data_IF_006408404559
#
_entry.id   IF_006408404559
#
_cell.length_a   1.000
_cell.length_b   1.000
_cell.length_c   1.000
_cell.angle_alpha   90.00
_cell.angle_beta   90.00
_cell.angle_gamma   90.00
#
_symmetry.space_group_name_H-M   'P 1'
#
loop_
_entity.id
_entity.type
_entity.pdbx_description
1 polymer ?
#
# COMPACT_ATOMS: atom_id res chain seq x y z
N UNK A 1 9.03 -5.23 -2.58
CA UNK A 1 9.62 -7.15 -2.60
C UNK A 1 9.91 -7.71 -3.78
N UNK A 2 10.40 -7.30 -4.59
CA UNK A 2 10.95 -7.76 -6.28
C UNK A 2 12.44 -7.65 -5.72
N UNK A 3 13.04 -6.47 -4.80
CA UNK A 3 14.55 -6.43 -4.56
C UNK A 3 14.53 -7.31 -3.72
N UNK A 4 13.49 -7.60 -2.53
CA UNK A 4 13.60 -8.52 -1.44
C UNK A 4 13.69 -10.00 -1.73
N UNK A 5 13.29 -10.27 -2.88
CA UNK A 5 13.57 -11.40 -3.22
C UNK A 5 14.62 -12.03 -4.07
N UNK A 6 15.22 -10.98 -5.35
CA UNK A 6 16.20 -10.79 -5.70
C UNK A 6 17.44 -11.07 -4.61
N UNK A 7 17.73 -10.14 -3.46
CA UNK A 7 18.18 -10.00 -2.63
C UNK A 7 18.12 -11.59 -1.72
N UNK A 8 17.12 -12.49 -1.80
CA UNK A 8 16.95 -13.56 -0.85
C UNK A 8 17.18 -14.95 -1.68
N UNK A 9 17.18 -14.93 -3.27
CA UNK A 9 17.34 -16.05 -4.15
C UNK A 9 19.37 -15.67 -3.84
N UNK A 10 20.03 -14.65 -3.85
CA UNK A 10 21.30 -14.77 -3.74
C UNK A 10 21.97 -14.66 -2.40
N UNK A 11 21.28 -14.48 -0.88
CA UNK A 11 21.47 -14.34 0.30
C UNK A 11 20.69 -15.23 1.03
N UNK A 12 19.91 -16.09 0.75
CA UNK A 12 19.36 -16.65 1.69
C UNK A 12 17.76 -16.30 2.12
N UNK A 13 17.02 -16.46 3.20
CA UNK A 13 15.91 -16.02 3.68
C UNK A 13 16.58 -15.16 5.08
N UNK A 14 17.63 -15.53 5.28
CA UNK A 14 18.26 -14.40 6.67
C UNK A 14 18.18 -13.01 6.30
N UNK A 15 18.34 -12.22 4.90
CA UNK A 15 18.38 -10.80 4.78
C UNK A 15 17.03 -10.38 5.11
N UNK A 16 15.78 -11.33 4.56
CA UNK A 16 14.57 -11.11 4.20
C UNK A 16 13.97 -11.09 6.07
N UNK A 17 14.40 -12.16 6.64
CA UNK A 17 13.59 -11.42 7.93
C UNK A 17 14.41 -10.10 9.14
N UNK A 18 15.49 -10.41 8.67
CA UNK A 18 16.34 -9.06 9.27
C UNK A 18 15.38 -7.53 9.09
N UNK A 19 15.22 -7.76 7.25
CA UNK A 19 14.20 -6.68 6.93
C UNK A 19 12.91 -6.32 7.77
N UNK A 20 11.95 -7.75 7.79
CA UNK A 20 11.32 -7.52 8.55
C UNK A 20 11.16 -7.10 10.43
N UNK A 21 12.42 -7.55 10.94
CA UNK A 21 12.63 -7.34 11.74
C UNK A 21 12.72 -5.80 12.26
N UNK A 22 14.14 -5.06 11.14
CA UNK A 22 13.99 -4.00 11.11
C UNK A 22 12.48 -3.13 10.85
N UNK A 23 11.70 -3.36 10.29
CA UNK A 23 10.64 -2.33 10.21
C UNK A 23 9.76 -2.51 11.20
N UNK A 24 9.73 -3.54 11.82
CA UNK A 24 8.52 -3.91 12.65
C UNK A 24 9.33 -3.07 14.14
N UNK A 25 10.83 -3.21 14.62
CA UNK A 25 11.22 -2.12 15.38
C UNK A 25 10.97 -0.80 15.12
N UNK A 26 11.13 -0.64 14.05
CA UNK A 26 10.69 0.86 13.55
C UNK A 26 9.32 1.09 13.48
N UNK A 27 8.64 0.78 13.62
CA UNK A 27 7.03 0.21 13.49
C UNK A 27 6.70 0.62 15.55
N UNK A 28 7.42 -0.55 16.17
CA UNK A 28 7.31 -0.65 17.75
C UNK A 28 7.87 1.17 18.27
N UNK A 29 8.79 1.93 17.38
CA UNK A 29 9.21 3.12 17.98
C UNK A 29 8.30 4.20 18.09
N UNK A 30 7.79 4.20 16.39
CA UNK A 30 6.83 5.61 15.91
C UNK A 30 5.28 5.27 16.34
N UNK A 31 5.04 4.17 16.74
CA UNK A 31 3.50 3.93 17.20
C UNK A 31 2.97 4.74 18.26
N UNK A 32 3.69 4.57 19.25
CA UNK A 32 3.43 5.31 20.99
C UNK A 32 3.83 6.72 20.59
N UNK A 33 4.88 7.25 19.48
CA UNK A 33 4.52 8.70 19.20
C UNK A 33 2.98 9.16 18.88
N UNK A 34 2.54 7.98 17.87
CA UNK A 34 1.41 8.76 17.17
C UNK A 34 0.09 8.16 17.88
N UNK A 35 0.18 7.53 18.70
CA UNK A 35 -1.04 7.44 19.66
C UNK A 35 -0.52 8.58 20.73
N UNK A 36 0.38 9.11 21.28
CA UNK A 36 0.32 10.66 21.74
C UNK A 36 -0.65 11.49 20.81
N UNK A 37 0.59 11.87 20.09
CA UNK A 37 -0.30 12.64 18.81
C UNK A 37 -1.50 12.64 18.67
N UNK A 38 -2.18 11.59 18.50
CA UNK A 38 -3.97 11.86 18.07
C UNK A 38 -4.28 11.63 19.54
N UNK A 39 -3.79 11.45 20.88
CA UNK A 39 -4.20 11.81 22.04
C UNK A 39 -4.40 13.88 22.23
N UNK A 40 -2.86 13.86 22.28
CA UNK A 40 -3.16 15.51 22.79
C UNK A 40 -4.12 16.46 21.32
N UNK A 41 -4.14 16.01 20.18
CA UNK A 41 -5.00 16.62 18.89
C UNK A 41 -5.80 15.82 18.34
N UNK A 42 -7.08 15.60 19.11
CA UNK A 42 -7.91 14.63 18.65
C UNK A 42 -8.43 15.17 17.02
N UNK A 43 -8.27 16.51 16.86
CA UNK A 43 -8.55 17.03 15.71
C UNK A 43 -8.28 17.10 14.52
N UNK A 44 -7.13 16.80 14.68
CA UNK A 44 -5.85 16.47 13.23
C UNK A 44 -6.05 15.01 13.01
N UNK A 45 -6.55 15.23 11.64
CA UNK A 45 -6.72 14.07 11.29
C UNK A 45 -5.92 13.21 10.38
N UNK A 46 -4.76 14.42 9.92
CA UNK A 46 -2.86 13.84 9.79
C UNK A 46 -2.25 12.76 10.34
N UNK A 47 -2.55 13.00 11.83
CA UNK A 47 -2.05 12.40 12.86
C UNK A 47 -2.92 10.45 12.83
N UNK A 48 -3.93 10.79 12.71
CA UNK A 48 -4.89 9.47 12.93
C UNK A 48 -4.65 8.71 11.39
N UNK A 49 -4.07 9.26 10.71
CA UNK A 49 -3.66 8.68 9.00
C UNK A 49 -2.09 7.97 9.48
N UNK A 50 -1.63 8.50 9.81
CA UNK A 50 -0.48 8.52 10.10
C UNK A 50 -0.47 7.33 11.13
N UNK A 51 -0.85 7.29 12.50
CA UNK A 51 -1.25 5.98 13.15
C UNK A 51 -2.02 5.08 12.19
N UNK A 52 -2.93 4.92 11.34
CA UNK A 52 -3.62 3.60 10.60
C UNK A 52 -2.45 3.18 9.69
N UNK A 53 -2.11 4.36 9.15
CA UNK A 53 -0.88 3.84 8.39
C UNK A 53 0.49 2.94 8.86
N UNK A 54 0.77 3.26 10.22
CA UNK A 54 1.82 2.60 11.06
C UNK A 54 1.42 1.43 11.31
N UNK A 55 -0.46 0.91 11.80
CA UNK A 55 -0.77 0.13 11.83
C UNK A 55 -0.72 -1.12 10.91
N UNK A 56 -1.31 -0.56 9.80
CA UNK A 56 -1.24 -1.17 8.35
C UNK A 56 -0.13 -1.92 7.84
N UNK A 57 1.15 -1.09 8.26
CA UNK A 57 2.47 -1.47 8.07
C UNK A 57 2.63 -2.52 8.24
N UNK A 58 2.34 -2.97 9.86
CA UNK A 58 2.39 -4.47 10.55
C UNK A 58 1.77 -5.25 9.19
N UNK A 59 0.94 -5.63 8.74
CA UNK A 59 0.14 -6.77 7.93
C UNK A 59 1.05 -6.59 6.75
N UNK A 60 2.13 -5.68 6.10
CA UNK A 60 3.21 -6.13 5.48
C UNK A 60 4.10 -7.08 6.18
N UNK A 61 4.83 -7.17 7.19
CA UNK A 61 5.46 -8.33 7.71
C UNK A 61 5.02 -9.07 8.17
N UNK A 62 3.94 -9.29 8.74
CA UNK A 62 3.35 -10.28 8.73
C UNK A 62 2.18 -11.10 7.24
N UNK A 63 2.48 -10.43 6.27
CA UNK A 63 2.28 -11.07 5.05
C UNK A 63 3.42 -11.74 4.41
N UNK A 64 4.38 -11.14 5.00
CA UNK A 64 5.61 -11.60 3.94
C UNK A 64 5.91 -12.90 4.83
N UNK A 65 5.98 -13.17 6.41
CA UNK A 65 5.84 -14.20 7.41
C UNK A 65 4.63 -15.26 7.15
N UNK A 66 3.99 -14.94 6.82
CA UNK A 66 2.83 -15.91 6.39
C UNK A 66 1.73 -15.99 6.92
N UNK A 67 1.75 -15.11 8.32
CA UNK A 67 1.03 -15.09 9.52
C UNK A 67 -0.34 -14.56 9.04
N UNK A 68 -1.25 -15.16 8.40
CA UNK A 68 -2.41 -14.54 7.82
C UNK A 68 -3.57 -14.21 9.05
N UNK A 69 -3.12 -14.61 10.18
CA UNK A 69 -4.49 -13.84 11.49
C UNK A 69 -3.94 -12.52 11.47
N UNK A 70 -2.52 -11.94 12.05
CA UNK A 70 -2.09 -11.45 12.31
C UNK A 70 -2.14 -10.02 11.04
N UNK A 71 -2.23 -10.32 9.67
CA UNK A 71 -2.24 -9.77 8.55
C UNK A 71 -3.94 -9.13 8.56
N UNK A 72 -4.72 -10.23 8.81
CA UNK A 72 -6.58 -9.48 8.81
C UNK A 72 -6.74 -9.00 9.98
N UNK A 73 -6.05 -8.71 11.60
CA UNK A 73 -5.98 -7.85 12.33
C UNK A 73 -5.87 -6.35 12.30
N UNK A 74 -4.18 -6.43 11.34
CA UNK A 74 -3.76 -5.34 11.51
C UNK A 74 -4.31 -4.47 10.55
N UNK A 75 -4.58 -5.23 9.42
CA UNK A 75 -5.20 -4.74 8.07
C UNK A 75 -6.33 -3.92 8.16
N UNK A 76 -7.63 -4.92 9.36
CA UNK A 76 -8.77 -4.06 9.85
C UNK A 76 -8.26 -3.04 10.40
N UNK A 77 -7.37 -3.00 11.73
CA UNK A 77 -7.33 -2.12 12.79
C UNK A 77 -7.10 -0.99 11.64
N UNK A 78 -5.93 -0.96 11.17
CA UNK A 78 -5.34 -0.20 10.10
C UNK A 78 -6.18 0.60 9.58
N UNK A 79 -6.95 -0.11 8.31
CA UNK A 79 -8.23 0.18 7.33
C UNK A 79 -9.20 1.42 8.31
N UNK A 80 -9.94 0.46 9.26
CA UNK A 80 -10.53 1.26 9.55
C UNK A 80 -10.65 2.68 9.98
N UNK A 81 -8.98 3.07 10.78
CA UNK A 81 -8.82 4.17 11.39
C UNK A 81 -8.62 5.00 9.54
N UNK A 82 -7.97 5.30 9.06
CA UNK A 82 -7.86 5.68 7.55
C UNK A 82 -9.21 5.62 7.14
N UNK A 83 -10.30 4.92 7.40
CA UNK A 83 -11.30 4.79 7.01
C UNK A 83 -12.04 6.02 7.04
N UNK A 84 -11.83 6.34 8.90
CA UNK A 84 -12.75 7.07 9.31
C UNK A 84 -12.20 9.07 9.08
N UNK A 85 -10.92 8.89 8.88
CA UNK A 85 -10.37 10.19 8.57
C UNK A 85 -10.64 10.09 7.06
N UNK A 86 -10.86 9.28 5.98
CA UNK A 86 -11.21 9.56 4.30
C UNK A 86 -12.88 9.80 4.76
N UNK A 87 -13.40 9.64 5.64
CA UNK A 87 -15.00 10.45 5.67
C UNK A 87 -15.20 11.47 6.05
N UNK A 88 -14.51 12.12 6.99
CA UNK A 88 -14.44 13.10 7.95
C UNK A 88 -13.63 14.15 7.22
N UNK A 89 -12.16 13.56 6.22
CA UNK A 89 -12.19 14.82 5.46
C UNK A 89 -11.54 14.22 4.48
N UNK A 90 -12.68 14.33 3.01
CA UNK A 90 -12.32 13.74 1.88
C UNK A 90 -11.47 14.66 1.17
N UNK A 91 -11.02 15.53 1.49
CA UNK A 91 -9.34 16.39 0.95
C UNK A 91 -8.45 15.73 1.45
N UNK A 92 -8.38 15.09 2.27
CA UNK A 92 -6.79 13.93 2.55
C UNK A 92 -6.62 12.87 1.40
N UNK A 93 -6.29 13.30 0.39
CA UNK A 93 -6.25 12.02 -0.67
C UNK A 93 -5.34 11.16 -0.21
N UNK A 94 -4.04 11.58 0.48
CA UNK A 94 -3.45 10.39 1.18
C UNK A 94 -4.01 8.94 1.54
N UNK A 95 -4.91 9.69 2.21
CA UNK A 95 -6.04 8.35 2.85
C UNK A 95 -6.68 7.61 1.87
N UNK A 96 -6.61 7.52 0.41
CA UNK A 96 -6.91 7.05 -0.66
C UNK A 96 -6.23 5.67 -0.94
N UNK A 97 -5.01 5.69 -0.88
CA UNK A 97 -4.26 5.01 -1.19
C UNK A 97 -3.86 3.22 -0.47
N UNK A 98 -4.19 3.64 0.72
CA UNK A 98 -4.61 2.23 1.90
C UNK A 98 -5.97 2.10 1.79
N UNK A 99 -6.68 2.68 0.63
CA UNK A 99 -8.44 2.01 1.44
C UNK A 99 -8.78 1.68 -0.30
N UNK A 100 -8.08 2.35 -1.24
CA UNK A 100 -7.41 1.70 -2.81
C UNK A 100 -7.12 0.20 -2.41
N UNK A 101 -5.59 0.21 -2.09
CA UNK A 101 -4.75 -1.18 -1.90
C UNK A 101 -5.78 -2.54 -1.32
N UNK A 102 -6.50 -1.96 -0.01
CA UNK A 102 -7.30 -2.91 0.62
C UNK A 102 -8.30 -3.85 -0.06
N UNK A 103 -9.35 -1.98 -0.51
CA UNK A 103 -10.36 -2.93 -1.76
C UNK A 103 -10.30 -3.69 -2.91
N UNK A 104 -8.78 -2.58 -3.24
CA UNK A 104 -8.45 -3.31 -5.09
C UNK A 104 -8.02 -5.40 -4.48
N UNK A 105 -7.19 -5.37 -3.44
CA UNK A 105 -7.14 -6.62 -2.94
C UNK A 105 -7.98 -8.01 -2.74
N UNK A 106 -9.08 -6.97 -1.87
CA UNK A 106 -10.66 -7.56 -1.19
C UNK A 106 -11.46 -8.16 -2.91
N UNK A 107 -11.40 -7.32 -3.49
CA UNK A 107 -12.15 -7.22 -4.73
C UNK A 107 -12.17 -8.85 -5.78
N UNK A 108 -10.55 -8.58 -5.49
CA UNK A 108 -10.20 -10.07 -6.70
C UNK A 108 -9.99 -11.00 -5.74
N UNK A 109 -9.99 -11.05 -4.22
CA UNK A 109 -9.60 -12.12 -3.43
C UNK A 109 -10.45 -13.52 -3.94
N UNK A 110 -10.38 -14.66 -3.15
CA UNK A 110 -11.39 -15.55 -3.28
C UNK A 110 -12.73 -15.54 -2.40
N UNK A 111 -13.91 -16.29 -2.84
CA UNK A 111 -15.16 -16.14 -2.34
C UNK A 111 -15.22 -16.08 -1.04
N UNK A 112 -14.09 -16.75 -0.09
CA UNK A 112 -14.10 -17.00 1.18
C UNK A 112 -13.77 -15.54 1.83
N UNK A 113 -12.36 -15.01 1.05
CA UNK A 113 -11.36 -13.91 2.07
C UNK A 113 -13.04 -12.71 2.02
N UNK A 114 -13.63 -12.77 0.46
CA UNK A 114 -14.46 -11.64 0.07
C UNK A 114 -15.20 -11.68 1.26
N UNK A 115 -15.85 -12.83 1.62
CA UNK A 115 -16.67 -13.14 2.56
C UNK A 115 -16.21 -12.22 3.94
N UNK A 116 -15.24 -13.02 4.51
CA UNK A 116 -15.06 -12.33 5.96
C UNK A 116 -14.66 -10.39 5.62
N UNK A 117 -14.46 -9.68 4.59
CA UNK A 117 -14.17 -8.91 4.39
C UNK A 117 -15.49 -7.99 4.39
N UNK A 118 -16.51 -8.59 3.64
CA UNK A 118 -17.38 -8.09 3.86
C UNK A 118 -18.31 -8.13 5.37
N UNK A 119 -18.20 -9.24 6.04
CA UNK A 119 -18.49 -9.17 7.67
C UNK A 119 -17.86 -7.58 8.30
N UNK A 120 -16.12 -7.45 8.23
CA UNK A 120 -15.43 -6.54 8.26
C UNK A 120 -15.97 -4.68 7.84
N UNK A 121 -17.17 -4.70 6.84
CA UNK A 121 -17.92 -3.59 6.20
C UNK A 121 -17.00 -3.14 5.01
N UNK A 122 -16.01 -3.51 4.70
CA UNK A 122 -15.38 -3.36 3.68
C UNK A 122 -16.11 -3.83 2.10
N UNK A 123 -16.89 -2.78 1.10
CA UNK A 123 -17.61 -2.94 0.47
C UNK A 123 -17.61 -2.33 -1.11
N UNK A 124 -16.78 -2.38 -1.87
CA UNK A 124 -15.90 -1.75 -2.72
C UNK A 124 -16.03 -2.68 -3.94
N UNK A 125 -16.06 -2.18 -5.40
CA UNK A 125 -15.57 -2.59 -6.11
C UNK A 125 -14.04 -2.27 -6.76
N UNK A 126 -13.52 -3.43 -7.91
CA UNK A 126 -12.22 -3.34 -8.09
C UNK A 126 -12.24 -1.94 -8.94
N UNK A 127 -13.18 -1.63 -9.70
CA UNK A 127 -12.93 -0.10 -10.62
C UNK A 127 -12.83 0.83 -9.62
N UNK A 128 -13.59 1.19 -8.60
CA UNK A 128 -13.59 2.51 -7.29
C UNK A 128 -12.65 2.63 -6.93
N UNK A 129 -11.63 0.74 -6.45
CA UNK A 129 -10.50 0.62 -5.57
C UNK A 129 -9.42 1.19 -6.27
N UNK A 130 -9.35 0.69 -7.48
CA UNK A 130 -8.57 1.03 -8.90
C UNK A 130 -8.28 3.39 -9.08
N UNK A 131 -9.60 3.44 -8.80
CA UNK A 131 -9.52 5.03 -9.09
C UNK A 131 -9.00 5.55 -8.01
N UNK A 132 -9.35 5.29 -6.74
CA UNK A 132 -8.73 5.42 -5.62
C UNK A 132 -7.35 5.42 -5.15
N UNK A 133 -6.31 4.45 -5.82
CA UNK A 133 -5.22 4.36 -6.13
C UNK A 133 -4.93 5.49 -7.29
N UNK A 134 -5.32 5.58 -7.89
CA UNK A 134 -5.35 6.78 -9.14
C UNK A 134 -4.93 8.04 -8.87
N UNK A 135 -6.13 8.09 -7.76
CA UNK A 135 -6.18 9.83 -7.38
C UNK A 135 -5.05 9.88 -6.28
N UNK A 136 -4.71 8.63 -5.75
CA UNK A 136 -3.68 9.37 -5.05
C UNK A 136 -2.32 9.12 -5.44
N UNK A 137 -2.69 8.87 -6.74
CA UNK A 137 -1.27 8.56 -7.49
C UNK A 137 -0.65 9.81 -7.95
N UNK A 138 -2.09 10.38 -8.37
CA UNK A 138 -1.41 11.98 -9.09
C UNK A 138 -2.08 13.16 -8.42
N UNK A 139 -2.84 13.00 -7.38
CA UNK A 139 -3.26 14.34 -6.26
C UNK A 139 -3.10 14.16 -4.45
N UNK A 140 -2.22 12.91 -4.39
CA UNK A 140 -2.04 12.98 -2.91
C UNK A 140 -0.56 14.07 -2.76
N UNK A 141 -0.08 13.97 -1.78
CA UNK A 141 1.17 15.17 -1.57
C UNK A 141 1.94 14.23 -0.99
N UNK A 142 2.19 13.23 0.37
CA UNK A 142 3.14 12.04 0.03
C UNK A 142 3.12 10.67 -0.55
N UNK A 143 1.53 10.56 -0.15
CA UNK A 143 1.94 8.92 -0.92
C UNK A 143 1.87 8.74 -2.61
N UNK A 144 1.37 10.14 -3.29
CA UNK A 144 1.65 9.83 -4.72
C UNK A 144 3.05 8.71 -5.32
N UNK A 145 3.62 8.77 -4.81
CA UNK A 145 5.00 7.60 -5.28
C UNK A 145 5.16 6.58 -5.27
N UNK A 146 4.41 6.31 -3.90
CA UNK A 146 3.64 4.84 -3.50
C UNK A 146 2.93 4.09 -4.52
N UNK A 147 1.82 5.26 -4.44
CA UNK A 147 0.17 5.28 -5.19
C UNK A 147 1.17 4.87 -6.46
N UNK A 148 1.54 6.02 -7.31
CA UNK A 148 2.35 5.31 -8.75
C UNK A 148 2.88 4.17 -8.74
N UNK A 149 3.92 3.71 -8.08
CA UNK A 149 4.67 2.42 -7.65
C UNK A 149 3.75 0.90 -7.87
N UNK A 150 2.39 1.32 -7.23
CA UNK A 150 1.59 -0.02 -7.08
C UNK A 150 0.31 0.27 -7.96
N UNK A 151 0.29 1.16 -8.35
CA UNK A 151 -0.97 1.13 -9.89
C UNK A 151 -0.17 0.57 -10.98
N UNK A 152 0.98 1.02 -11.15
CA UNK A 152 1.84 0.74 -12.34
C UNK A 152 2.67 -0.94 -12.54
N UNK A 153 2.47 -1.42 -10.51
CA UNK A 153 2.25 -2.79 -10.39
C UNK A 153 0.92 -3.77 -10.61
N UNK A 154 -0.05 -2.88 -10.32
CA UNK A 154 -1.03 -3.48 -10.55
C UNK A 154 -1.61 -3.70 -11.93
N UNK A 155 -1.25 -2.66 -12.80
CA UNK A 155 -1.65 -2.90 -14.42
C UNK A 155 -0.90 -3.48 -15.21
N UNK A 156 0.32 -3.61 -14.70
CA UNK A 156 1.35 -4.64 -15.59
C UNK A 156 1.31 -5.92 -15.12
N UNK A 157 1.16 -6.48 -14.12
CA UNK A 157 1.61 -8.17 -13.31
C UNK A 157 -0.18 -8.68 -13.03
N UNK A 158 -1.26 -7.47 -12.81
CA UNK A 158 -2.67 -8.26 -12.38
C UNK A 158 -3.76 -8.15 -13.22
N UNK A 159 -3.73 -7.02 -14.00
CA UNK A 159 -4.74 -6.36 -15.22
C UNK A 159 -3.87 -6.61 -16.47
N UNK A 160 -2.74 -6.71 -16.62
CA UNK A 160 -2.80 -7.00 -17.94
C UNK A 160 -2.49 -5.65 -18.76
N UNK A 161 -2.89 -4.35 -18.42
CA UNK A 161 -2.68 -3.24 -19.29
C UNK A 161 -1.57 -2.59 -18.75
N UNK A 162 -0.50 -3.00 -19.95
CA UNK A 162 0.58 -2.48 -19.76
C UNK A 162 0.72 -0.79 -20.58
N UNK A 163 -0.18 -0.49 -21.15
CA UNK A 163 -0.23 0.65 -21.47
C UNK A 163 -0.93 2.09 -20.79
N UNK A 164 -1.56 1.11 -19.52
CA UNK A 164 -2.14 2.34 -18.33
C UNK A 164 -1.07 2.54 -17.40
N UNK A 165 -0.08 1.38 -17.27
CA UNK A 165 0.84 1.78 -16.91
C UNK A 165 2.39 2.39 -17.04
N UNK A 166 2.19 2.91 -18.42
CA UNK A 166 3.05 3.37 -19.58
C UNK A 166 3.01 4.80 -18.48
N UNK A 167 1.83 5.56 -18.19
CA UNK A 167 1.52 7.12 -18.19
C UNK A 167 2.27 6.54 -16.43
N UNK A 168 1.61 6.44 -15.39
CA UNK A 168 2.83 6.35 -14.14
C UNK A 168 4.23 6.00 -14.54
N UNK A 169 4.80 4.91 -15.19
CA UNK A 169 6.02 4.53 -15.03
C UNK A 169 7.04 5.50 -15.42
N UNK A 170 6.89 6.21 -16.98
CA UNK A 170 7.29 7.47 -17.57
C UNK A 170 7.77 8.26 -16.33
N UNK A 171 6.51 8.84 -15.55
CA UNK A 171 6.87 9.78 -14.60
C UNK A 171 8.05 8.92 -13.62
N UNK A 172 7.65 8.38 -13.10
CA UNK A 172 8.46 7.32 -11.90
C UNK A 172 9.91 7.23 -12.17
N UNK A 173 9.57 6.91 -13.66
CA UNK A 173 11.51 6.63 -14.21
C UNK A 173 12.09 8.40 -14.31
N UNK A 174 11.55 9.19 -14.97
CA UNK A 174 12.01 10.31 -14.75
C UNK A 174 12.69 11.47 -13.40
N UNK A 175 11.46 11.15 -12.87
CA UNK A 175 11.79 12.13 -11.43
C UNK A 175 12.51 11.26 -10.37
N UNK A 176 12.86 9.71 -10.63
CA UNK A 176 14.01 9.02 -9.69
C UNK A 176 14.46 8.17 -10.87
N UNK A 177 15.87 8.75 -11.57
CA UNK A 177 16.77 8.06 -13.01
C UNK A 177 17.29 6.84 -12.20
N UNK A 178 17.57 7.16 -11.08
CA UNK A 178 18.72 6.20 -10.24
C UNK A 178 17.87 5.25 -9.28
N UNK A 179 16.62 5.23 -9.21
CA UNK A 179 15.73 3.89 -8.48
C UNK A 179 15.50 2.66 -9.75
N UNK A 180 16.15 1.88 -9.45
CA UNK A 180 16.33 0.75 -10.45
C UNK A 180 14.93 0.09 -10.16
N UNK A 181 14.26 -0.14 -9.22
CA UNK A 181 13.08 -0.39 -9.15
C UNK A 181 11.50 0.36 -10.91
N UNK A 182 11.69 1.66 -10.28
CA UNK A 182 11.33 2.39 -11.36
C UNK A 182 11.83 2.31 -12.65
N UNK A 183 12.69 2.08 -12.97
CA UNK A 183 13.71 2.05 -14.28
C UNK A 183 12.87 0.51 -15.14
N UNK A 184 12.67 -0.78 -13.92
CA UNK A 184 12.15 -1.85 -14.65
C UNK A 184 11.06 -1.82 -14.75
N UNK A 185 9.92 -0.88 -13.88
CA UNK A 185 8.45 -0.43 -14.30
C UNK A 185 8.99 -0.21 -15.62
N UNK A 186 9.34 1.12 -15.81
CA UNK A 186 8.97 1.48 -17.18
C UNK A 186 9.49 0.63 -18.61
N UNK A 187 10.76 0.25 -18.24
CA UNK A 187 11.24 -1.19 -19.15
C UNK A 187 10.12 -1.86 -19.32
N UNK A 188 9.53 -2.91 -18.70
CA UNK A 188 8.80 -3.57 -18.53
C UNK A 188 7.18 -2.95 -19.34
N UNK A 189 7.22 -1.96 -18.85
CA UNK A 189 5.97 -1.17 -19.67
C UNK A 189 5.91 -1.31 -20.88
N UNK A 190 7.76 -0.36 -21.36
CA UNK A 190 7.42 -0.31 -22.69
C UNK A 190 7.40 -1.93 -23.57
N UNK A 191 8.26 -2.34 -23.33
CA UNK A 191 8.44 -3.93 -23.56
C UNK A 191 6.97 -4.42 -24.14
N UNK A 192 6.26 -3.97 -23.21
CA UNK A 192 4.37 -4.80 -22.96
C UNK A 192 4.06 -3.86 -24.69
N UNK A 193 4.18 -2.42 -24.58
CA UNK A 193 2.76 -1.76 -25.34
C UNK A 193 3.51 -1.34 -27.11
N UNK A 194 4.81 -2.47 -27.24
CA UNK A 194 5.78 -2.33 -28.11
C UNK A 194 5.07 -3.18 -29.04
#
# INVERSE_FOLDING_TARGET
EVIVRVLAENGGLDPIESTYDTLENALNEIEPTYIDLVKNNPNEDEYKLYLGSTIGMRARSSLGRKDWISVLKQSYKGFKKIEKVAERNPEMIDAQLPIGIVGYYASISNVFIRWLIKIYGINTSKEVAIQKIKNAAYNSDWARIEASGILSFIYLWIENQPQDALNSTVRLAKEFPKNFYFQILYLESLTRTS
#
